data_IF_237322619771
#
_entry.id   IF_237322619771
#
_cell.length_a   1.000
_cell.length_b   1.000
_cell.length_c   1.000
_cell.angle_alpha   90.00
_cell.angle_beta   90.00
_cell.angle_gamma   90.00
#
_symmetry.space_group_name_H-M   'P 1'
#
loop_
_entity.id
_entity.type
_entity.pdbx_description
1 polymer ?
#
# COMPACT_ATOMS: atom_id res chain seq x y z
N UNK A 1 10.69 -6.15 -0.53
CA UNK A 1 11.91 -4.94 0.12
C UNK A 1 11.38 -4.26 -1.11
N UNK A 2 10.93 -2.82 -0.90
CA UNK A 2 10.73 -1.97 -2.05
C UNK A 2 12.08 -1.20 -1.80
N UNK A 3 12.45 -0.75 -3.30
CA UNK A 3 13.73 0.27 -3.03
C UNK A 3 12.85 1.04 -3.15
N UNK A 4 13.26 2.47 -2.29
CA UNK A 4 12.75 3.69 -2.56
C UNK A 4 14.33 4.71 -3.06
N UNK A 5 14.27 5.10 -3.99
CA UNK A 5 15.11 6.07 -4.93
C UNK A 5 15.93 6.25 -3.54
N UNK A 6 17.42 6.73 -3.47
CA UNK A 6 18.46 7.19 -2.63
C UNK A 6 18.26 8.63 -2.79
N UNK A 7 17.86 9.25 -1.90
CA UNK A 7 18.32 10.45 -1.62
C UNK A 7 19.50 10.39 -0.68
N UNK A 8 20.67 10.48 -0.92
CA UNK A 8 21.83 10.36 0.21
C UNK A 8 22.01 11.90 0.89
N UNK A 9 21.62 11.61 2.27
CA UNK A 9 21.38 12.73 3.23
C UNK A 9 22.28 12.05 4.37
N UNK A 10 23.39 13.06 4.78
CA UNK A 10 24.34 12.87 5.89
C UNK A 10 23.81 13.51 6.94
N UNK A 11 23.39 12.75 7.73
CA UNK A 11 23.06 13.17 9.05
C UNK A 11 23.89 12.98 10.28
N UNK A 12 24.40 14.38 10.47
CA UNK A 12 25.80 14.54 11.65
C UNK A 12 25.02 14.34 13.07
N UNK A 13 25.14 13.90 13.49
CA UNK A 13 24.57 13.76 14.68
C UNK A 13 25.12 14.56 15.99
N UNK A 14 25.09 15.97 15.78
CA UNK A 14 25.03 16.58 16.87
C UNK A 14 24.50 16.15 18.29
N UNK A 15 24.55 15.65 18.68
CA UNK A 15 23.74 15.11 20.46
C UNK A 15 24.59 14.75 21.52
N UNK A 16 25.24 15.10 22.57
CA UNK A 16 25.63 14.86 23.57
C UNK A 16 24.91 14.44 24.36
N UNK A 17 24.63 12.85 24.56
CA UNK A 17 23.87 11.99 25.78
C UNK A 17 25.34 11.77 26.72
N UNK A 18 24.62 11.64 28.20
CA UNK A 18 25.81 11.04 29.45
C UNK A 18 26.21 9.97 29.20
N UNK A 19 26.39 9.44 27.88
CA UNK A 19 27.35 7.88 28.28
C UNK A 19 28.07 8.48 26.65
N UNK A 20 29.23 8.32 26.94
CA UNK A 20 30.60 8.04 26.26
C UNK A 20 30.73 8.07 24.57
N UNK A 21 30.91 9.69 24.12
CA UNK A 21 30.84 9.62 22.27
C UNK A 21 31.29 8.92 22.15
N UNK A 22 31.32 7.50 21.63
CA UNK A 22 31.88 6.69 20.20
C UNK A 22 31.17 7.33 19.22
N UNK A 23 31.87 7.87 18.20
CA UNK A 23 31.40 7.82 17.07
C UNK A 23 31.26 6.69 16.43
N UNK A 24 30.34 5.97 16.40
CA UNK A 24 30.03 4.88 15.31
C UNK A 24 29.56 5.44 14.12
N UNK A 25 30.24 5.54 12.97
CA UNK A 25 30.26 5.92 11.57
C UNK A 25 29.74 4.42 11.19
N UNK A 26 28.50 4.44 11.34
CA UNK A 26 27.43 2.96 10.75
C UNK A 26 27.36 3.66 8.94
N UNK A 27 27.89 3.08 8.56
CA UNK A 27 28.21 3.22 6.97
C UNK A 27 26.94 2.31 7.00
N UNK A 28 25.69 3.04 6.38
CA UNK A 28 24.25 1.90 6.00
C UNK A 28 24.39 2.07 4.34
N UNK A 29 25.20 1.20 3.65
CA UNK A 29 24.61 1.18 2.12
C UNK A 29 24.02 0.22 1.69
N UNK A 30 22.59 0.65 2.61
CA UNK A 30 21.15 -0.40 2.07
C UNK A 30 20.47 1.35 1.67
N UNK A 31 19.86 0.75 0.41
CA UNK A 31 19.18 1.24 -0.37
C UNK A 31 17.59 1.48 0.16
N UNK A 32 17.57 0.45 0.80
CA UNK A 32 16.35 -0.42 1.65
C UNK A 32 16.03 0.51 2.85
N UNK A 33 15.14 1.65 2.93
CA UNK A 33 14.76 2.03 3.86
C UNK A 33 13.73 1.57 5.08
N UNK A 34 13.03 1.82 6.28
CA UNK A 34 11.77 1.94 6.48
C UNK A 34 10.96 2.65 6.03
N UNK A 35 9.54 2.83 6.12
CA UNK A 35 8.91 3.32 6.10
C UNK A 35 9.16 4.95 7.05
N UNK A 36 8.96 5.69 6.67
CA UNK A 36 8.33 7.04 7.30
C UNK A 36 6.95 7.48 7.94
N UNK A 37 6.75 7.72 8.69
CA UNK A 37 5.71 8.09 9.78
C UNK A 37 4.46 8.71 8.90
N UNK A 38 4.93 9.42 7.94
CA UNK A 38 3.96 10.45 6.96
C UNK A 38 4.46 9.51 5.32
N UNK A 39 3.69 8.98 4.55
CA UNK A 39 3.37 8.67 3.74
C UNK A 39 2.00 9.51 2.61
N UNK A 40 2.60 9.92 1.80
CA UNK A 40 1.89 10.21 0.60
C UNK A 40 1.83 9.77 -0.60
N UNK A 41 -0.26 9.76 -0.58
CA UNK A 41 -0.44 8.84 -2.13
C UNK A 41 -1.49 9.67 -2.91
N UNK A 42 -1.24 10.37 -4.09
CA UNK A 42 -2.04 10.89 -5.09
C UNK A 42 -3.34 10.55 -4.82
N UNK A 43 -4.21 10.98 -4.62
CA UNK A 43 -5.89 11.00 -4.64
C UNK A 43 -5.93 11.25 -6.29
N UNK A 44 -5.16 11.74 -7.15
CA UNK A 44 -5.36 12.53 -8.47
C UNK A 44 -6.32 11.71 -9.40
N UNK A 45 -6.61 10.38 -9.24
CA UNK A 45 -7.93 9.95 -10.23
C UNK A 45 -8.67 9.69 -9.98
N UNK A 46 -9.34 11.72 -9.75
CA UNK A 46 -10.79 10.99 -9.64
C UNK A 46 -12.21 10.86 -10.61
N UNK A 47 -11.36 10.94 -12.13
CA UNK A 47 -12.22 10.63 -13.03
C UNK A 47 -12.87 9.27 -13.21
N UNK A 48 -12.47 8.43 -12.19
CA UNK A 48 -14.00 7.66 -12.08
C UNK A 48 -14.25 7.20 -10.91
N UNK A 49 -14.81 7.73 -10.03
CA UNK A 49 -15.18 8.07 -8.34
C UNK A 49 -16.44 6.72 -8.51
N UNK A 50 -15.82 5.52 -8.19
CA UNK A 50 -17.04 4.01 -7.66
C UNK A 50 -17.73 4.43 -5.99
N UNK A 51 -17.29 4.98 -5.40
CA UNK A 51 -17.77 5.64 -4.18
C UNK A 51 -17.45 6.70 -3.63
N UNK A 52 -18.01 7.52 -2.56
CA UNK A 52 -17.91 9.11 -2.26
C UNK A 52 -16.76 9.01 -1.23
N UNK A 53 -16.46 7.86 -0.86
CA UNK A 53 -15.16 7.70 0.25
C UNK A 53 -14.06 7.00 -0.36
N UNK A 54 -14.13 6.88 -1.65
CA UNK A 54 -12.97 5.87 -2.28
C UNK A 54 -11.35 6.23 -1.96
N UNK A 55 -10.70 5.47 -1.59
CA UNK A 55 -9.30 5.36 -0.87
C UNK A 55 -8.61 4.92 -2.62
N UNK A 56 -7.16 5.45 -2.69
CA UNK A 56 -6.15 5.06 -3.24
C UNK A 56 -5.81 4.27 -3.80
N UNK A 57 -5.78 3.30 -4.33
CA UNK A 57 -5.82 1.99 -4.23
C UNK A 57 -4.11 1.48 -4.16
N UNK A 58 -3.04 2.71 -4.73
CA UNK A 58 -1.58 3.06 -4.33
C UNK A 58 -1.52 2.46 -3.06
N UNK A 59 -2.15 3.67 -2.26
CA UNK A 59 -2.09 3.19 -0.49
C UNK A 59 -2.49 1.86 0.09
N UNK A 60 -4.11 1.33 -0.62
CA UNK A 60 -4.30 0.46 -0.06
C UNK A 60 -3.28 -1.23 -0.77
N UNK A 61 -2.38 -0.62 -1.47
CA UNK A 61 -1.50 -1.93 -2.34
C UNK A 61 -0.24 -1.70 -0.98
N UNK A 62 0.21 -0.41 -0.84
CA UNK A 62 1.16 -0.12 0.07
C UNK A 62 1.20 -0.71 1.62
N UNK A 63 0.00 -0.70 2.13
CA UNK A 63 -0.70 -1.30 3.57
C UNK A 63 -0.71 -2.52 3.33
N UNK A 64 -1.00 -2.87 1.94
CA UNK A 64 -1.24 -5.02 1.79
C UNK A 64 0.03 -5.56 1.70
N UNK A 65 0.97 -4.59 1.21
CA UNK A 65 2.37 -5.34 1.18
C UNK A 65 3.39 -5.22 2.54
N UNK A 66 2.56 -4.45 2.93
CA UNK A 66 3.65 -4.68 4.36
C UNK A 66 3.33 -5.36 5.71
N UNK A 67 1.42 -5.75 5.29
CA UNK A 67 1.23 -6.25 6.79
C UNK A 67 1.05 -7.93 6.35
N UNK A 68 1.05 -8.15 5.16
CA UNK A 68 0.64 -9.63 4.41
C UNK A 68 1.63 -9.88 3.87
N UNK A 69 1.68 -11.42 3.58
CA UNK A 69 2.03 -11.95 2.44
C UNK A 69 1.48 -12.22 0.96
N UNK A 70 1.87 -12.65 0.04
CA UNK A 70 1.05 -13.14 -1.20
C UNK A 70 0.89 -14.67 -0.89
N UNK A 71 -0.32 -14.62 -0.88
CA UNK A 71 -1.80 -15.94 -0.42
C UNK A 71 -2.50 -15.69 0.68
N UNK A 72 -2.24 -14.78 1.33
CA UNK A 72 -2.54 -14.17 2.40
C UNK A 72 -4.06 -13.91 2.16
N UNK A 73 -5.53 -13.94 3.03
CA UNK A 73 -6.78 -13.37 2.58
C UNK A 73 -6.64 -11.67 3.54
N UNK A 74 -7.03 -11.44 2.88
CA UNK A 74 -7.30 -9.22 3.73
C UNK A 74 -8.77 -8.96 3.62
N UNK A 75 -9.36 -8.95 4.41
CA UNK A 75 -11.00 -8.65 4.77
C UNK A 75 -10.80 -7.27 5.19
N UNK A 76 -12.44 -6.64 4.32
CA UNK A 76 -12.83 -5.67 3.89
C UNK A 76 -14.54 -5.43 4.28
N UNK A 77 -14.41 -5.58 5.69
CA UNK A 77 -15.81 -5.52 5.95
C UNK A 77 -17.31 -4.61 5.49
N UNK A 78 -16.35 -3.27 4.42
CA UNK A 78 -17.23 -2.39 4.25
C UNK A 78 -16.57 -2.29 3.18
N UNK A 79 -16.22 -2.46 1.98
CA UNK A 79 -15.39 -2.27 1.00
C UNK A 79 -15.84 -1.51 -0.31
N UNK A 80 -17.06 -0.80 0.07
CA UNK A 80 -17.32 0.11 -0.59
C UNK A 80 -17.04 0.14 -2.53
N UNK A 81 -16.73 0.36 -3.03
CA UNK A 81 -16.23 0.80 -4.37
C UNK A 81 -15.45 -0.85 -4.79
N UNK A 82 -14.72 -1.27 -3.27
CA UNK A 82 -13.58 -2.19 -4.12
C UNK A 82 -12.77 -1.99 -4.34
N UNK A 83 -12.04 -0.85 -3.67
CA UNK A 83 -10.36 -0.28 -3.95
C UNK A 83 -9.74 -1.55 -3.14
N UNK A 84 -10.08 -2.05 -2.01
CA UNK A 84 -9.11 -2.80 -0.88
C UNK A 84 -8.97 -4.70 -2.22
N UNK A 85 -10.20 -4.74 -2.80
CA UNK A 85 -10.38 -5.53 -3.48
C UNK A 85 -9.51 -5.53 -4.87
N UNK A 86 -9.40 -4.48 -5.56
CA UNK A 86 -8.59 -4.48 -6.72
C UNK A 86 -6.84 -4.44 -6.14
N UNK A 87 -7.17 -4.06 -5.27
CA UNK A 87 -5.28 -3.97 -4.26
C UNK A 87 -4.97 -5.22 -3.66
N UNK A 88 -5.74 -6.27 -3.73
CA UNK A 88 -5.71 -7.23 -3.57
C UNK A 88 -5.17 -8.27 -4.21
N UNK A 89 -6.03 -8.16 -5.68
CA UNK A 89 -5.71 -8.54 -6.83
C UNK A 89 -4.29 -8.32 -7.47
N UNK A 90 -4.02 -6.97 -7.50
CA UNK A 90 -2.68 -6.47 -8.21
C UNK A 90 -1.91 -6.81 -6.95
N UNK A 91 -1.78 -7.23 -5.72
CA UNK A 91 -0.35 -7.74 -4.91
C UNK A 91 -0.38 -9.42 -4.80
N UNK A 92 -1.47 -10.13 -4.91
CA UNK A 92 -1.48 -11.58 -5.15
C UNK A 92 -1.81 -11.71 -4.22
N UNK A 93 -3.26 -11.47 -3.07
CA UNK A 93 -3.40 -11.74 -2.29
C UNK A 93 -5.08 -12.04 -2.39
N UNK A 94 -5.61 -12.54 -1.65
CA UNK A 94 -7.14 -13.56 -1.29
C UNK A 94 -7.54 -12.23 -1.19
N UNK A 95 -9.14 -11.93 -1.19
CA UNK A 95 -9.81 -11.13 -0.85
C UNK A 95 -11.28 -11.28 -0.38
N UNK A 96 -11.69 -11.07 0.63
CA UNK A 96 -12.82 -11.20 1.42
C UNK A 96 -13.74 -9.45 1.49
N UNK A 97 -14.57 -9.40 0.94
CA UNK A 97 -15.51 -8.07 0.90
C UNK A 97 -17.02 -7.91 1.34
N UNK A 98 -17.08 -7.35 2.52
CA UNK A 98 -18.15 -7.34 2.27
C UNK A 98 -18.91 -5.83 1.84
N UNK A 99 -20.36 -6.10 1.41
CA UNK A 99 -21.02 -4.34 1.34
C UNK A 99 -22.48 -4.59 1.33
N UNK A 100 -22.67 -3.31 2.54
CA UNK A 100 -24.67 -3.87 2.95
C UNK A 100 -25.25 -2.94 1.53
N UNK A 101 -24.71 -2.02 0.43
CA UNK A 101 -25.39 -1.75 -0.29
C UNK A 101 -25.38 -2.57 -1.73
N UNK A 102 -26.26 -2.79 -2.08
CA UNK A 102 -25.89 -3.95 -3.55
C UNK A 102 -25.55 -3.15 -4.27
N UNK A 103 -25.72 -2.07 -4.79
CA UNK A 103 -25.00 -1.06 -6.00
C UNK A 103 -23.98 -0.79 -5.97
N UNK A 104 -23.28 -0.66 -4.73
CA UNK A 104 -21.64 -0.76 -4.35
C UNK A 104 -21.65 -2.24 -4.51
N UNK A 105 -22.09 -2.95 -4.10
CA UNK A 105 -21.59 -4.45 -3.73
C UNK A 105 -21.59 -4.64 -5.55
N UNK A 106 -22.56 -4.99 -6.46
CA UNK A 106 -22.46 -5.20 -7.61
C UNK A 106 -21.45 -3.98 -8.70
N UNK A 107 -20.88 -2.97 -8.02
CA UNK A 107 -19.71 -1.99 -8.67
C UNK A 107 -18.81 -2.24 -8.55
N UNK A 108 -18.09 -3.07 -7.17
CA UNK A 108 -16.64 -3.26 -6.48
C UNK A 108 -16.73 -4.83 -7.25
N UNK A 109 -17.48 -5.49 -7.34
CA UNK A 109 -17.58 -7.03 -7.82
C UNK A 109 -17.13 -6.98 -9.28
N UNK A 110 -17.72 -6.24 -10.20
CA UNK A 110 -17.31 -5.57 -11.48
C UNK A 110 -16.20 -5.42 -11.73
N UNK A 111 -15.77 -4.42 -10.60
CA UNK A 111 -14.48 -3.81 -10.95
C UNK A 111 -13.30 -4.41 -10.30
N UNK A 112 -13.93 -5.87 -9.46
CA UNK A 112 -12.50 -6.41 -9.29
C UNK A 112 -12.15 -7.48 -9.93
N UNK A 113 -13.16 -8.11 -10.84
CA UNK A 113 -13.62 -9.35 -11.74
C UNK A 113 -12.90 -8.49 -13.38
N UNK A 114 -13.05 -7.38 -13.48
CA UNK A 114 -12.19 -6.73 -14.68
C UNK A 114 -10.54 -6.59 -14.10
N UNK A 115 -10.10 -6.55 -13.16
CA UNK A 115 -8.44 -6.24 -12.48
C UNK A 115 -8.13 -7.96 -12.64
N UNK A 116 -8.79 -8.80 -11.92
CA UNK A 116 -8.65 -9.92 -12.43
C UNK A 116 -8.06 -10.70 -13.83
N UNK A 117 -8.97 -9.89 -14.68
CA UNK A 117 -9.08 -10.52 -16.13
C UNK A 117 -7.70 -9.98 -16.88
N UNK A 118 -7.45 -8.84 -15.94
CA UNK A 118 -6.34 -8.18 -16.77
C UNK A 118 -4.99 -8.81 -16.18
N UNK A 119 -5.00 -9.26 -15.30
CA UNK A 119 -4.19 -9.62 -14.42
C UNK A 119 -4.08 -11.53 -15.27
N UNK A 120 -4.62 -12.43 -15.54
CA UNK A 120 -4.74 -13.43 -16.12
C UNK A 120 -4.05 -13.36 -17.60
N UNK A 121 -4.61 -12.15 -18.33
CA UNK A 121 -3.94 -12.05 -20.06
C UNK A 121 -2.89 -11.58 -19.81
N UNK A 122 -1.88 -10.69 -18.79
CA UNK A 122 -0.69 -10.49 -18.66
C UNK A 122 0.46 -11.63 -18.49
N UNK A 123 -0.09 -12.60 -18.44
CA UNK A 123 0.41 -14.17 -17.80
C UNK A 123 0.90 -15.09 -19.13
#
# INVERSE_FOLDING_TARGET
>A
KRKVCANSYTREATGGGCYGSEKRNTFYDSTDRYPVDVQTFSNGDQTHRYHVTQKPVDLLAYLIQTYTNPGDVVLDNCMGGGSTGVACVQTGRDFIGIEIDPDYFKTAKDRIEKEQQKRKGMQ
#
